data_IF_850498225281
#
_entry.id   IF_850498225281
#
_cell.length_a   1.000
_cell.length_b   1.000
_cell.length_c   1.000
_cell.angle_alpha   90.00
_cell.angle_beta   90.00
_cell.angle_gamma   90.00
#
_symmetry.space_group_name_H-M   'P 1'
#
loop_
_entity.id
_entity.type
_entity.pdbx_description
1 polymer ?
#
# COMPACT_ATOMS: atom_id res chain seq x y z
N UNK A 1 -31.35 26.43 9.12
CA UNK A 1 -30.26 26.39 8.24
C UNK A 1 -29.14 25.07 8.27
N UNK A 2 -29.54 24.54 6.79
CA UNK A 2 -28.75 23.36 6.31
C UNK A 2 -27.38 23.98 6.34
N UNK A 3 -25.99 23.88 7.14
CA UNK A 3 -25.00 24.11 6.75
C UNK A 3 -24.16 22.56 6.52
N UNK A 4 -24.88 22.13 5.78
CA UNK A 4 -24.17 21.18 4.74
C UNK A 4 -23.78 20.97 3.52
N UNK A 5 -23.33 21.74 2.75
CA UNK A 5 -23.02 22.38 1.54
C UNK A 5 -21.39 21.72 1.63
N UNK A 6 -21.10 21.31 0.79
CA UNK A 6 -19.62 20.65 0.58
C UNK A 6 -19.28 22.08 0.27
N UNK A 7 -18.19 21.99 1.48
CA UNK A 7 -17.06 23.28 1.12
C UNK A 7 -16.35 22.71 -0.26
N UNK A 8 -16.89 23.44 -0.94
CA UNK A 8 -16.19 23.29 -2.65
C UNK A 8 -14.80 24.15 -2.40
N UNK A 9 -13.84 23.88 -1.74
CA UNK A 9 -12.29 23.96 -1.54
C UNK A 9 -11.74 24.68 -2.71
N UNK A 10 -11.79 25.40 -3.22
CA UNK A 10 -10.66 25.79 -4.84
C UNK A 10 -9.76 24.86 -4.28
N UNK A 11 -9.36 23.98 -5.58
CA UNK A 11 -8.46 23.05 -5.86
C UNK A 11 -7.03 23.34 -5.99
N UNK A 12 -6.60 24.59 -5.32
CA UNK A 12 -4.79 25.17 -5.17
C UNK A 12 -4.10 24.23 -4.43
N UNK A 13 -3.76 23.11 -4.75
CA UNK A 13 -2.98 22.14 -4.08
C UNK A 13 -1.52 22.84 -3.97
N UNK A 14 -1.16 22.88 -2.34
CA UNK A 14 0.08 23.67 -2.05
C UNK A 14 1.28 22.99 -2.01
N UNK A 15 2.58 23.36 -2.34
CA UNK A 15 3.89 23.00 -2.17
C UNK A 15 4.15 22.99 -0.66
N UNK A 16 5.02 22.03 -0.43
CA UNK A 16 5.27 21.98 0.80
C UNK A 16 7.05 21.73 1.43
N UNK A 17 7.61 22.19 1.68
CA UNK A 17 9.15 22.07 2.18
C UNK A 17 9.67 20.82 2.67
N UNK A 18 10.36 20.01 1.78
CA UNK A 18 10.88 19.10 2.08
C UNK A 18 11.32 18.49 3.74
N UNK A 19 11.16 19.29 4.38
CA UNK A 19 11.96 19.01 5.67
C UNK A 19 10.30 18.59 7.10
N UNK A 20 9.15 18.82 5.97
CA UNK A 20 7.63 18.06 6.81
C UNK A 20 7.56 16.83 6.25
N UNK A 21 8.41 15.87 5.50
CA UNK A 21 8.35 13.91 5.72
C UNK A 21 8.70 14.21 7.25
N UNK A 22 9.51 14.73 7.87
CA UNK A 22 9.98 14.23 9.06
C UNK A 22 8.42 14.70 10.05
N UNK A 23 7.77 15.82 9.90
CA UNK A 23 6.62 15.74 10.69
C UNK A 23 5.53 15.02 10.34
N UNK A 24 5.56 14.89 9.04
CA UNK A 24 4.41 13.58 8.55
C UNK A 24 4.75 12.44 9.38
N UNK A 25 6.13 11.28 9.73
CA UNK A 25 6.51 10.70 9.86
C UNK A 25 6.45 10.97 11.20
N UNK A 26 6.47 11.69 12.50
CA UNK A 26 6.60 11.99 13.93
C UNK A 26 4.91 11.43 14.13
N UNK A 27 4.06 12.63 13.18
CA UNK A 27 2.42 12.51 13.40
C UNK A 27 1.91 11.09 12.60
N UNK A 28 2.61 10.33 12.23
CA UNK A 28 1.91 9.15 12.19
C UNK A 28 2.50 8.48 12.86
N UNK A 29 3.59 8.40 13.77
CA UNK A 29 3.74 7.58 15.05
C UNK A 29 3.21 8.00 16.25
N UNK A 30 2.98 9.40 16.47
CA UNK A 30 1.87 9.66 17.32
C UNK A 30 0.56 9.00 17.16
N UNK A 31 -0.12 9.09 15.78
CA UNK A 31 -1.58 8.13 15.79
C UNK A 31 -1.48 6.82 15.88
N UNK A 32 -0.10 6.07 16.28
CA UNK A 32 -0.48 5.22 16.17
C UNK A 32 -0.14 4.77 17.03
N UNK A 33 0.69 5.48 18.37
CA UNK A 33 0.59 5.72 19.47
C UNK A 33 -0.71 5.66 20.29
N UNK A 34 -1.50 6.67 19.74
CA UNK A 34 -2.99 7.20 20.55
C UNK A 34 -3.18 6.00 20.80
N UNK A 35 -3.48 4.83 19.72
CA UNK A 35 -4.32 3.71 19.69
C UNK A 35 -3.97 2.99 19.09
N UNK A 36 -2.77 1.82 19.52
CA UNK A 36 -1.81 1.55 19.15
C UNK A 36 -2.75 -0.04 18.66
N UNK A 37 -3.45 -1.04 19.26
CA UNK A 37 -4.15 -2.09 19.12
C UNK A 37 -5.37 -1.31 18.09
N UNK A 38 -5.67 -0.67 17.81
CA UNK A 38 -7.14 -0.47 16.93
C UNK A 38 -6.08 -0.34 15.46
N UNK A 39 -5.05 0.42 15.35
CA UNK A 39 -4.28 0.43 14.40
C UNK A 39 -3.54 -0.45 14.00
N UNK A 40 -3.46 -1.46 14.80
CA UNK A 40 -2.71 -2.68 14.60
C UNK A 40 -3.60 -3.97 13.93
N UNK A 41 -4.41 -4.11 15.07
CA UNK A 41 -5.80 -4.87 14.66
C UNK A 41 -6.68 -4.55 12.65
N UNK A 42 -6.18 -3.04 12.84
CA UNK A 42 -6.93 -2.50 11.60
C UNK A 42 -5.80 -3.27 10.08
N UNK A 43 -4.67 -3.23 10.37
CA UNK A 43 -4.10 -3.35 9.09
C UNK A 43 -3.74 -5.12 9.45
N UNK A 44 -3.69 -5.82 10.48
CA UNK A 44 -4.04 -7.19 10.50
C UNK A 44 -4.69 -7.55 9.50
N UNK A 45 -6.48 -6.99 9.79
CA UNK A 45 -7.79 -7.49 8.95
C UNK A 45 -7.30 -7.20 7.71
N UNK A 46 -6.46 -6.00 7.38
CA UNK A 46 -6.27 -5.83 5.69
C UNK A 46 -5.23 -6.85 5.25
N UNK A 47 -4.27 -7.41 5.76
CA UNK A 47 -3.35 -8.61 5.30
C UNK A 47 -3.98 -9.66 5.55
N UNK A 48 -4.78 -9.81 6.31
CA UNK A 48 -5.54 -11.17 5.98
C UNK A 48 -6.54 -11.69 5.18
N UNK A 49 -7.26 -10.37 5.22
CA UNK A 49 -8.12 -10.25 4.07
C UNK A 49 -7.39 -10.53 2.22
N UNK A 50 -6.38 -9.80 2.50
CA UNK A 50 -5.54 -10.21 0.89
C UNK A 50 -4.96 -11.20 0.62
N UNK A 51 -4.24 -11.77 2.43
CA UNK A 51 -3.73 -13.31 2.19
C UNK A 51 -4.78 -14.31 1.55
N UNK A 52 -6.03 -13.78 2.42
CA UNK A 52 -6.99 -15.06 2.14
C UNK A 52 -7.58 -15.07 0.99
N UNK A 53 -7.70 -13.79 0.43
CA UNK A 53 -8.92 -13.34 -1.18
C UNK A 53 -7.41 -14.09 -2.32
N UNK A 54 -6.03 -13.80 -2.02
CA UNK A 54 -5.29 -14.24 -2.79
C UNK A 54 -4.81 -16.35 -2.88
N UNK A 55 -5.09 -16.57 -1.91
CA UNK A 55 -4.67 -17.69 -1.02
C UNK A 55 -6.16 -18.88 -1.57
N UNK A 56 -7.06 -17.97 -1.60
CA UNK A 56 -8.41 -19.23 -1.55
C UNK A 56 -9.14 -18.68 -2.97
N UNK A 57 -8.55 -17.77 -3.89
CA UNK A 57 -9.32 -17.66 -5.17
C UNK A 57 -8.30 -17.00 -5.82
N UNK A 58 -7.04 -17.39 -5.95
CA UNK A 58 -6.03 -16.82 -6.47
C UNK A 58 -5.99 -15.60 -7.79
N UNK A 59 -7.05 -15.61 -8.79
CA UNK A 59 -7.30 -14.63 -9.79
C UNK A 59 -7.83 -13.70 -9.39
N UNK A 60 -9.73 -14.61 -8.84
CA UNK A 60 -10.48 -13.81 -9.02
C UNK A 60 -10.41 -13.05 -7.26
N UNK A 61 -9.92 -13.66 -6.34
CA UNK A 61 -9.63 -12.77 -4.95
C UNK A 61 -8.73 -11.55 -5.05
N UNK A 62 -7.45 -11.68 -5.72
CA UNK A 62 -6.71 -10.61 -6.18
C UNK A 62 -7.13 -9.28 -6.81
N UNK A 63 -8.38 -9.40 -7.90
CA UNK A 63 -8.67 -8.73 -8.72
C UNK A 63 -9.64 -8.02 -7.71
N UNK A 64 -10.37 -9.15 -6.87
CA UNK A 64 -11.64 -8.53 -6.09
C UNK A 64 -10.97 -7.34 -4.81
N UNK A 65 -9.54 -7.90 -4.39
CA UNK A 65 -9.04 -6.95 -3.35
C UNK A 65 -8.41 -5.98 -4.07
N UNK A 66 -8.44 -5.89 -5.16
CA UNK A 66 -7.84 -4.62 -6.07
C UNK A 66 -8.72 -3.65 -6.41
N UNK A 67 -9.85 -4.18 -6.18
CA UNK A 67 -11.44 -3.48 -6.67
C UNK A 67 -11.50 -2.55 -5.46
N UNK A 68 -11.40 -3.39 -4.48
CA UNK A 68 -12.26 -2.93 -2.80
C UNK A 68 -10.72 -2.32 -2.23
N UNK A 69 -9.68 -2.41 -2.85
CA UNK A 69 -8.43 -1.66 -2.16
C UNK A 69 -8.47 0.03 -1.81
N UNK A 70 -8.83 0.69 -2.70
CA UNK A 70 -9.22 2.17 -2.61
C UNK A 70 -10.03 2.48 -1.18
N UNK A 71 -11.18 1.50 -1.45
CA UNK A 71 -12.15 1.90 -0.25
C UNK A 71 -11.60 1.88 1.10
N UNK A 72 -10.84 0.40 1.38
CA UNK A 72 -9.93 0.17 2.65
C UNK A 72 -9.00 1.37 2.61
N UNK A 73 -8.27 1.55 1.83
CA UNK A 73 -7.07 3.05 2.11
C UNK A 73 -8.06 3.89 2.40
N UNK A 74 -9.19 4.57 2.05
CA UNK A 74 -10.10 5.52 2.52
C UNK A 74 -10.63 5.19 3.77
N UNK A 75 -11.07 3.72 3.97
CA UNK A 75 -10.83 3.92 5.74
C UNK A 75 -10.17 3.78 6.26
N UNK A 76 -8.93 3.44 6.34
CA UNK A 76 -7.50 3.67 7.27
C UNK A 76 -7.67 5.12 7.34
N UNK A 77 -7.74 5.51 6.56
CA UNK A 77 -7.52 7.33 6.13
C UNK A 77 -8.67 7.96 7.12
N UNK A 78 -9.83 7.59 7.28
CA UNK A 78 -11.20 8.09 8.21
C UNK A 78 -10.70 6.98 9.48
N UNK A 79 -10.36 6.31 9.56
CA UNK A 79 -9.50 5.35 11.29
C UNK A 79 -8.72 6.71 11.61
N UNK A 80 -7.64 6.64 10.86
CA UNK A 80 -6.78 7.98 11.84
C UNK A 80 -7.32 9.50 11.56
N UNK A 81 -8.03 9.83 10.71
CA UNK A 81 -9.13 10.96 11.26
C UNK A 81 -9.71 11.34 12.79
N UNK A 82 -10.57 10.07 12.73
CA UNK A 82 -11.26 9.76 13.87
C UNK A 82 -10.22 9.76 15.02
N UNK A 83 -8.97 9.03 15.07
CA UNK A 83 -8.14 8.50 16.17
C UNK A 83 -7.64 10.16 16.40
N UNK A 84 -7.08 11.23 15.06
CA UNK A 84 -7.02 12.66 15.62
C UNK A 84 -7.61 13.36 16.51
N UNK A 85 -8.80 13.36 15.94
CA UNK A 85 -10.17 14.12 16.93
C UNK A 85 -10.49 13.34 17.76
N UNK A 86 -10.09 12.40 18.08
CA UNK A 86 -10.68 11.84 19.46
C UNK A 86 -11.72 10.81 19.54
N UNK A 87 -12.69 10.83 18.25
CA UNK A 87 -13.92 10.36 18.57
C UNK A 87 -13.48 8.78 18.42
N UNK A 88 -14.72 8.05 18.72
CA UNK A 88 -14.69 6.20 18.25
C UNK A 88 -14.06 5.73 17.37
N UNK A 89 -13.09 4.97 17.64
CA UNK A 89 -12.03 4.45 16.42
C UNK A 89 -12.86 2.73 16.75
N UNK A 90 -13.09 2.44 15.83
CA UNK A 90 -13.33 0.96 15.52
C UNK A 90 -12.39 0.06 14.39
N UNK A 91 -11.79 -1.22 14.70
CA UNK A 91 -11.16 -2.02 13.18
C UNK A 91 -12.19 -2.21 12.12
N UNK A 92 -13.19 -2.41 12.34
CA UNK A 92 -14.14 -2.65 11.53
C UNK A 92 -15.12 -1.70 10.54
N UNK A 93 -14.61 -0.40 11.21
CA UNK A 93 -14.68 0.97 10.64
C UNK A 93 -14.10 0.81 9.15
N UNK A 94 -12.91 0.18 8.48
CA UNK A 94 -12.69 0.69 8.14
C UNK A 94 -13.47 0.03 6.67
N UNK A 95 -14.73 -1.08 7.00
CA UNK A 95 -15.30 -1.51 5.97
C UNK A 95 -16.84 -0.53 5.55
N UNK A 96 -16.71 0.40 6.50
CA UNK A 96 -17.97 1.58 5.90
C UNK A 96 -17.92 2.50 4.79
N UNK A 97 -17.10 2.29 4.55
CA UNK A 97 -17.37 3.47 2.85
C UNK A 97 -17.39 2.49 1.76
N UNK A 98 -17.68 1.44 1.98
CA UNK A 98 -18.22 0.41 1.52
C UNK A 98 -19.80 -0.16 1.37
N UNK A 99 -20.57 0.65 2.27
CA UNK A 99 -21.73 0.04 2.27
C UNK A 99 -22.36 1.78 2.37
N UNK A 100 -21.97 2.85 1.96
CA UNK A 100 -22.22 4.24 2.14
C UNK A 100 -22.08 4.34 0.06
N UNK A 101 -22.83 5.64 -0.23
CA UNK A 101 -23.08 5.90 -1.13
C UNK A 101 -21.94 5.96 -2.25
N UNK A 102 -20.30 6.63 -0.97
CA UNK A 102 -19.48 7.16 -2.06
C UNK A 102 -18.85 5.69 -2.36
N UNK A 103 -19.60 4.46 -2.25
CA UNK A 103 -18.51 3.10 -3.10
C UNK A 103 -18.75 2.94 -4.05
N UNK A 104 -19.46 3.66 -5.16
CA UNK A 104 -19.10 3.87 -6.28
C UNK A 104 -17.50 4.51 -7.19
N UNK A 105 -17.94 5.65 -6.23
CA UNK A 105 -16.26 6.04 -6.71
C UNK A 105 -15.29 5.90 -6.51
N UNK A 106 -15.09 4.90 -5.72
CA UNK A 106 -14.07 3.94 -4.67
C UNK A 106 -14.15 2.70 -5.62
N UNK A 107 -15.24 2.42 -6.02
CA UNK A 107 -15.17 1.00 -6.68
C UNK A 107 -14.48 1.22 -8.04
N UNK A 108 -15.01 2.58 -8.88
CA UNK A 108 -14.27 3.57 -9.86
C UNK A 108 -12.59 3.27 -9.37
N UNK A 109 -12.45 3.87 -8.59
CA UNK A 109 -11.29 4.06 -8.67
C UNK A 109 -10.08 2.35 -8.55
N UNK A 110 -11.08 1.71 -7.89
CA UNK A 110 -9.93 0.36 -7.95
C UNK A 110 -10.49 -0.23 -9.07
N UNK A 111 -11.07 -0.15 -10.27
CA UNK A 111 -11.29 -0.40 -11.71
C UNK A 111 -10.11 0.11 -12.18
N UNK A 112 -9.82 1.37 -12.19
CA UNK A 112 -8.47 1.98 -12.64
C UNK A 112 -7.48 1.61 -12.12
N UNK A 113 -7.29 1.32 -10.87
CA UNK A 113 -6.02 0.68 -10.56
C UNK A 113 -5.82 -0.76 -10.60
N UNK A 114 -6.69 -1.61 -11.06
CA UNK A 114 -6.55 -3.04 -11.48
C UNK A 114 -6.47 -3.20 -13.29
N UNK A 115 -7.06 -2.17 -14.14
CA UNK A 115 -6.77 -2.21 -15.73
C UNK A 115 -5.45 -0.71 -15.28
N UNK A 116 -4.78 -0.71 -14.71
CA UNK A 116 -3.33 -0.25 -14.76
C UNK A 116 -2.44 -1.67 -14.08
N UNK A 117 -2.88 -2.26 -13.51
CA UNK A 117 -2.01 -3.23 -12.98
C UNK A 117 -2.15 -4.47 -13.50
N UNK A 118 -3.39 -4.82 -14.94
CA UNK A 118 -3.55 -5.25 -15.64
C UNK A 118 -2.41 -5.05 -17.28
N UNK A 119 -2.79 -4.06 -17.47
CA UNK A 119 -1.79 -3.50 -18.69
C UNK A 119 -0.25 -3.33 -17.92
N UNK A 120 0.54 -3.28 -16.78
CA UNK A 120 1.58 -4.05 -16.35
C UNK A 120 1.99 -5.18 -16.40
N UNK A 121 1.16 -6.02 -16.04
CA UNK A 121 1.09 -7.65 -16.14
C UNK A 121 1.08 -8.04 -17.64
N UNK A 122 0.57 -7.74 -18.83
CA UNK A 122 0.60 -7.87 -20.21
C UNK A 122 1.90 -7.65 -20.80
N UNK A 123 2.09 -6.02 -20.22
CA UNK A 123 3.66 -5.70 -20.41
C UNK A 123 4.86 -6.74 -20.10
N UNK A 124 4.84 -6.66 -18.94
CA UNK A 124 6.17 -7.93 -18.37
C UNK A 124 5.59 -9.57 -18.74
N UNK A 125 4.22 -9.90 -19.29
CA UNK A 125 4.65 -10.94 -20.40
C UNK A 125 5.16 -11.22 -21.44
N UNK A 126 5.57 -9.68 -22.05
CA UNK A 126 6.59 -10.17 -23.24
C UNK A 126 7.78 -10.35 -22.95
N UNK A 127 8.19 -9.91 -21.97
CA UNK A 127 9.74 -10.42 -21.42
C UNK A 127 9.71 -11.97 -21.44
N UNK A 128 8.84 -12.65 -20.71
CA UNK A 128 9.12 -14.03 -20.33
C UNK A 128 9.40 -14.97 -21.08
N UNK A 129 10.11 -15.72 -21.19
CA UNK A 129 10.22 -16.76 -22.23
C UNK A 129 9.52 -17.68 -21.30
N UNK A 130 8.33 -19.02 -21.98
CA UNK A 130 7.59 -19.73 -21.71
C UNK A 130 8.34 -21.02 -21.18
N UNK A 131 9.37 -21.70 -21.96
CA UNK A 131 10.17 -22.84 -21.85
C UNK A 131 11.06 -22.33 -20.61
N UNK A 132 11.59 -21.28 -20.14
CA UNK A 132 12.38 -21.07 -18.79
C UNK A 132 11.57 -21.11 -17.58
N UNK A 133 10.05 -20.40 -17.39
CA UNK A 133 9.32 -20.49 -16.73
C UNK A 133 9.09 -21.96 -16.72
N UNK A 134 8.77 -22.47 -17.38
CA UNK A 134 8.09 -24.04 -17.48
C UNK A 134 9.26 -24.70 -16.69
N UNK A 135 10.45 -24.49 -16.65
CA UNK A 135 11.83 -25.52 -16.14
C UNK A 135 11.68 -25.08 -14.63
N UNK A 136 11.71 -23.70 -14.24
CA UNK A 136 11.64 -23.02 -12.77
C UNK A 136 10.54 -23.84 -12.69
N UNK A 137 9.31 -23.64 -12.82
CA UNK A 137 7.97 -24.31 -12.26
C UNK A 137 8.45 -25.91 -11.74
N UNK A 138 8.66 -26.42 -12.86
CA UNK A 138 8.76 -28.19 -12.51
C UNK A 138 10.03 -27.92 -11.51
N UNK A 139 10.93 -26.92 -11.46
CA UNK A 139 11.45 -27.59 -10.27
C UNK A 139 11.18 -27.31 -9.14
N UNK A 140 10.61 -26.20 -9.04
CA UNK A 140 9.50 -25.09 -7.67
C UNK A 140 8.71 -27.01 -7.06
N UNK A 141 8.18 -27.43 -7.85
CA UNK A 141 7.04 -28.19 -7.97
C UNK A 141 7.69 -29.33 -7.28
N UNK A 142 8.92 -29.70 -7.64
CA UNK A 142 10.15 -31.15 -7.19
C UNK A 142 10.34 -30.44 -5.58
N UNK A 143 10.78 -29.57 -5.29
CA UNK A 143 11.22 -28.79 -4.08
C UNK A 143 10.28 -29.12 -2.91
N UNK A 144 8.48 -29.43 -3.42
CA UNK A 144 7.33 -28.84 -2.16
C UNK A 144 7.32 -30.74 -2.02
N UNK A 145 8.46 -31.43 -3.05
CA UNK A 145 7.84 -32.91 -2.68
C UNK A 145 9.37 -34.12 -1.90
N UNK A 146 9.95 -32.31 -1.36
CA UNK A 146 11.24 -33.17 -0.70
C UNK A 146 10.82 -33.22 0.91
N UNK A 147 11.26 -34.22 1.75
CA UNK A 147 11.27 -34.52 3.13
C UNK A 147 12.68 -34.31 3.65
N UNK A 148 13.54 -34.12 3.23
CA UNK A 148 15.02 -33.88 3.48
C UNK A 148 15.23 -32.25 3.33
N UNK A 149 15.57 -31.74 4.35
CA UNK A 149 16.06 -30.13 4.72
C UNK A 149 16.87 -29.63 4.27
N UNK A 150 18.14 -30.52 4.02
CA UNK A 150 19.63 -30.15 3.83
C UNK A 150 19.22 -30.03 1.80
N UNK A 151 18.43 -31.28 1.36
CA UNK A 151 18.17 -31.42 -0.17
C UNK A 151 17.55 -30.05 -0.28
N UNK A 152 16.02 -30.26 0.36
CA UNK A 152 15.72 -28.89 0.04
C UNK A 152 16.24 -27.41 -0.07
N UNK A 153 17.34 -27.21 0.62
CA UNK A 153 18.22 -26.00 0.54
C UNK A 153 19.26 -26.18 -0.54
N UNK A 154 19.61 -27.35 -0.75
CA UNK A 154 20.30 -27.58 -2.06
C UNK A 154 19.90 -26.86 -3.47
N UNK A 155 18.58 -27.37 -3.39
CA UNK A 155 17.90 -27.21 -4.52
C UNK A 155 16.86 -26.14 -4.84
N UNK A 156 16.63 -25.26 -3.36
CA UNK A 156 16.27 -24.12 -3.68
C UNK A 156 17.44 -23.25 -4.40
N UNK A 157 18.75 -23.19 -3.95
CA UNK A 157 19.70 -22.25 -4.01
C UNK A 157 20.37 -22.94 -5.62
N UNK A 158 19.58 -23.70 -6.02
CA UNK A 158 19.78 -24.23 -7.65
C UNK A 158 19.17 -23.36 -8.21
N UNK A 159 17.69 -23.58 -7.92
CA UNK A 159 16.33 -22.54 -8.31
C UNK A 159 16.66 -21.27 -8.55
N UNK A 160 17.07 -20.65 -7.35
CA UNK A 160 17.74 -19.37 -7.18
C UNK A 160 18.18 -18.78 -7.86
N UNK A 161 19.46 -19.61 -7.78
CA UNK A 161 20.77 -19.21 -9.45
C UNK A 161 20.36 -19.44 -10.45
N UNK A 162 19.25 -20.36 -10.72
CA UNK A 162 18.63 -20.46 -12.49
C UNK A 162 17.17 -19.20 -12.29
N UNK A 163 17.10 -18.48 -11.42
CA UNK A 163 16.15 -17.55 -11.40
C UNK A 163 16.81 -15.80 -12.06
N UNK A 164 18.14 -16.03 -11.44
CA UNK A 164 19.04 -15.07 -11.22
C UNK A 164 19.85 -14.87 -13.25
N UNK A 165 20.05 -16.12 -13.46
CA UNK A 165 20.53 -16.46 -14.88
C UNK A 165 19.64 -15.67 -15.79
N UNK A 166 18.21 -16.02 -15.76
CA UNK A 166 16.90 -15.14 -16.39
C UNK A 166 17.02 -13.44 -16.59
N UNK A 167 17.99 -13.43 -17.27
CA UNK A 167 17.97 -11.58 -17.55
C UNK A 167 16.49 -11.02 -17.87
N UNK A 168 15.77 -11.99 -18.76
CA UNK A 168 14.37 -11.31 -19.25
C UNK A 168 13.63 -11.57 -17.98
N UNK A 169 13.65 -12.32 -17.45
CA UNK A 169 12.56 -13.00 -16.39
C UNK A 169 12.24 -11.83 -15.10
N UNK A 170 14.14 -11.55 -14.29
CA UNK A 170 14.02 -10.29 -13.87
C UNK A 170 14.06 -9.33 -14.34
N UNK A 171 13.68 -8.88 -15.51
CA UNK A 171 13.21 -7.50 -16.32
C UNK A 171 11.80 -7.52 -16.16
N UNK A 172 11.22 -8.51 -16.35
CA UNK A 172 9.24 -9.10 -16.24
C UNK A 172 9.19 -8.36 -14.84
N UNK A 173 9.72 -9.21 -13.69
CA UNK A 173 9.15 -9.14 -12.57
C UNK A 173 10.01 -7.77 -12.40
N UNK A 174 10.88 -6.87 -12.60
CA UNK A 174 11.16 -5.37 -12.17
C UNK A 174 10.27 -4.33 -12.42
N UNK A 175 9.62 -5.05 -13.61
CA UNK A 175 8.34 -3.88 -14.56
C UNK A 175 7.26 -4.32 -13.47
N UNK A 176 7.01 -5.04 -13.33
CA UNK A 176 5.83 -5.31 -12.49
C UNK A 176 5.84 -4.75 -11.10
N UNK A 177 6.98 -4.88 -10.21
CA UNK A 177 7.40 -4.49 -8.82
C UNK A 177 7.55 -3.15 -9.40
N UNK A 178 8.33 -2.52 -10.02
CA UNK A 178 8.29 -0.78 -10.04
C UNK A 178 7.00 0.13 -10.45
N UNK A 179 6.41 -0.73 -11.66
CA UNK A 179 5.63 -0.50 -11.91
C UNK A 179 4.23 -0.19 -11.48
N UNK A 180 4.24 -1.41 -10.20
CA UNK A 180 2.88 -1.32 -9.56
C UNK A 180 3.16 -0.48 -8.19
N UNK A 181 4.43 -0.36 -7.99
CA UNK A 181 4.38 0.91 -6.83
C UNK A 181 4.68 1.86 -7.20
N UNK A 182 4.71 2.28 -8.13
CA UNK A 182 4.70 3.68 -8.80
C UNK A 182 3.43 3.81 -8.95
N UNK A 183 2.38 2.97 -9.77
CA UNK A 183 0.99 2.71 -9.57
C UNK A 183 0.37 3.61 -7.96
N UNK A 184 0.76 2.76 -6.99
CA UNK A 184 -0.01 2.86 -6.06
C UNK A 184 0.89 3.95 -5.21
N UNK A 185 2.01 4.72 -5.68
CA UNK A 185 2.21 5.94 -5.36
C UNK A 185 1.38 7.26 -6.13
N UNK A 186 1.48 7.02 -6.95
CA UNK A 186 0.40 7.89 -7.98
C UNK A 186 -1.18 7.85 -7.56
N UNK A 187 -1.18 6.89 -6.95
CA UNK A 187 -2.80 6.96 -6.45
C UNK A 187 -3.00 6.79 -5.26
N UNK A 188 -2.44 6.94 -4.14
CA UNK A 188 -2.44 7.02 -2.93
C UNK A 188 -3.05 8.01 -2.20
N UNK A 189 -3.58 9.47 -2.72
CA UNK A 189 -4.25 10.03 -2.25
C UNK A 189 -5.51 10.23 -2.74
N UNK A 190 -5.40 9.25 -4.06
CA UNK A 190 -6.99 9.52 -4.72
C UNK A 190 -8.17 9.36 -3.60
N UNK A 191 -8.32 8.21 -2.99
CA UNK A 191 -9.42 7.68 -2.31
C UNK A 191 -9.91 8.77 -1.53
N UNK A 192 -9.28 9.15 -1.17
CA UNK A 192 -9.16 10.53 0.10
C UNK A 192 -10.09 11.88 -0.86
N UNK A 193 -9.36 12.64 -1.93
CA UNK A 193 -9.87 13.11 -2.91
C UNK A 193 -11.36 13.22 -3.47
N UNK A 194 -11.24 11.68 -3.88
CA UNK A 194 -12.69 10.96 -4.51
C UNK A 194 -13.97 11.31 -3.10
N UNK A 195 -13.53 11.03 -1.79
CA UNK A 195 -14.48 11.14 -0.86
C UNK A 195 -14.35 12.27 -0.13
N UNK A 196 -12.78 13.01 0.56
CA UNK A 196 -13.56 14.15 1.14
C UNK A 196 -13.51 15.68 0.19
N UNK A 197 -13.60 15.88 -0.68
CA UNK A 197 -13.13 16.40 -1.76
C UNK A 197 -14.33 16.28 -3.03
N UNK A 198 -15.39 14.85 -2.78
CA UNK A 198 -16.47 15.37 -3.79
C UNK A 198 -15.83 14.99 -5.07
N UNK A 199 -14.48 14.40 -5.63
CA UNK A 199 -14.40 14.48 -6.82
C UNK A 199 -14.61 12.96 -7.41
N UNK A 200 -14.90 12.91 -8.89
CA UNK A 200 -15.08 12.02 -9.74
C UNK A 200 -13.38 11.15 -9.81
N UNK A 201 -13.69 9.59 -10.12
CA UNK A 201 -12.72 8.91 -10.14
C UNK A 201 -11.12 9.26 -10.56
N UNK A 202 -11.91 9.64 -12.45
CA UNK A 202 -10.95 10.17 -13.07
C UNK A 202 -10.02 11.84 -12.51
N UNK A 203 -10.68 12.53 -11.78
CA UNK A 203 -10.68 13.36 -11.44
C UNK A 203 -9.26 13.22 -9.92
N UNK A 204 -10.15 12.46 -9.16
CA UNK A 204 -8.98 11.94 -8.29
C UNK A 204 -8.02 11.62 -8.17
N UNK A 205 -8.07 10.74 -9.42
CA UNK A 205 -6.48 10.02 -10.20
C UNK A 205 -5.34 11.47 -10.46
N UNK A 206 -6.30 12.42 -11.05
CA UNK A 206 -5.36 13.86 -11.30
C UNK A 206 -4.74 14.34 -10.21
N UNK A 207 -5.83 14.80 -9.38
CA UNK A 207 -5.37 15.30 -8.41
C UNK A 207 -4.47 14.85 -7.23
N UNK A 208 -4.14 13.49 -7.10
CA UNK A 208 -2.93 12.59 -6.56
C UNK A 208 -2.04 12.77 -7.51
N UNK A 209 -1.98 12.35 -8.22
CA UNK A 209 -1.29 12.34 -9.25
C UNK A 209 -0.22 14.63 -9.16
N UNK A 210 -1.25 15.03 -9.66
CA UNK A 210 -0.63 16.43 -9.43
C UNK A 210 0.11 16.78 -8.13
N UNK A 211 -0.71 16.27 -6.88
CA UNK A 211 -0.28 16.35 -5.47
C UNK A 211 1.44 15.90 -5.31
N UNK A 212 1.88 14.88 -5.99
CA UNK A 212 2.90 14.02 -6.22
C UNK A 212 3.75 14.63 -6.89
N UNK A 213 3.32 15.01 -7.94
CA UNK A 213 4.32 15.89 -8.47
C UNK A 213 4.48 17.48 -7.79
N UNK A 214 4.01 18.23 -7.16
CA UNK A 214 3.96 19.63 -6.24
C UNK A 214 4.97 18.88 -5.60
N UNK A 215 4.97 18.00 -4.76
CA UNK A 215 5.31 17.64 -3.42
C UNK A 215 6.35 16.64 -3.13
N UNK A 216 7.39 16.14 -4.75
CA UNK A 216 7.90 15.25 -4.96
C UNK A 216 8.81 14.77 -3.90
N UNK A 217 9.80 16.20 -3.80
CA UNK A 217 10.49 16.01 -2.83
C UNK A 217 10.56 15.60 -0.75
N UNK A 218 9.39 15.99 -0.26
CA UNK A 218 8.64 15.55 1.00
C UNK A 218 8.16 14.02 0.82
N UNK A 219 7.68 13.89 -0.53
CA UNK A 219 7.13 12.77 -0.03
C UNK A 219 8.58 11.93 -0.88
N UNK A 220 9.23 11.61 -1.53
CA UNK A 220 10.02 10.99 -2.13
C UNK A 220 11.26 10.25 -0.78
N UNK A 221 11.15 11.71 0.53
CA UNK A 221 12.10 11.48 1.73
C UNK A 221 11.16 10.51 2.78
N UNK A 222 9.84 10.80 2.36
CA UNK A 222 8.91 10.40 3.41
C UNK A 222 9.20 8.63 2.93
N UNK A 223 8.89 8.30 1.73
CA UNK A 223 9.45 6.92 1.12
C UNK A 223 10.52 6.25 1.36
N UNK A 224 11.89 7.19 1.76
CA UNK A 224 12.93 6.81 1.92
C UNK A 224 13.54 6.72 3.45
N UNK A 225 12.76 7.83 4.33
CA UNK A 225 12.05 6.89 5.90
C UNK A 225 11.59 5.89 5.96
N UNK A 226 10.52 5.63 5.40
CA UNK A 226 9.88 3.94 5.29
C UNK A 226 10.93 2.65 5.01
N UNK A 227 11.90 3.62 3.88
CA UNK A 227 12.15 2.31 3.17
C UNK A 227 13.43 1.37 4.19
N UNK A 228 14.28 2.89 4.53
CA UNK A 228 15.18 2.71 6.13
C UNK A 228 14.22 2.04 7.35
N UNK A 229 12.89 2.09 7.07
CA UNK A 229 11.77 1.39 8.85
C UNK A 229 12.14 -0.08 8.13
N UNK A 230 11.80 -0.17 7.12
CA UNK A 230 11.53 -1.92 6.65
C UNK A 230 12.80 -2.74 6.17
N UNK A 231 13.77 -1.77 6.61
CA UNK A 231 15.33 -2.53 6.41
C UNK A 231 15.50 -2.75 7.69
N UNK A 232 15.42 -1.99 8.61
CA UNK A 232 15.44 -1.89 10.31
C UNK A 232 14.59 -3.18 10.33
N UNK A 233 13.18 -3.20 10.46
CA UNK A 233 12.68 -4.18 10.66
C UNK A 233 12.99 -5.60 10.25
N UNK A 234 13.53 -5.69 8.89
CA UNK A 234 14.04 -7.03 8.27
C UNK A 234 15.01 -7.51 8.53
N UNK A 235 15.90 -6.41 9.15
CA UNK A 235 17.43 -6.58 10.38
C UNK A 235 16.76 -7.47 11.54
N UNK A 236 15.71 -6.86 12.22
CA UNK A 236 15.55 -7.43 13.43
C UNK A 236 14.70 -8.95 13.32
N UNK A 237 14.01 -9.05 12.06
CA UNK A 237 13.43 -10.41 11.54
C UNK A 237 14.68 -11.32 11.42
N UNK A 238 15.59 -10.81 10.82
CA UNK A 238 16.57 -11.76 10.23
C UNK A 238 17.35 -12.43 11.95
N UNK A 239 17.86 -11.14 12.55
CA UNK A 239 18.33 -11.52 14.01
C UNK A 239 17.22 -12.31 15.00
N UNK A 240 16.24 -11.99 15.02
CA UNK A 240 15.46 -12.89 15.74
C UNK A 240 14.96 -14.21 15.00
N UNK A 241 15.02 -14.71 13.88
CA UNK A 241 15.19 -15.70 13.16
C UNK A 241 16.75 -16.92 13.35
N UNK A 242 17.43 -16.02 13.92
CA UNK A 242 18.80 -16.83 13.93
C UNK A 242 18.27 -17.88 15.26
N UNK A 243 18.11 -17.16 16.61
CA UNK A 243 17.38 -17.62 17.98
C UNK A 243 16.54 -17.98 17.93
N UNK A 244 15.07 -17.97 16.83
CA UNK A 244 13.62 -18.69 16.85
C UNK A 244 13.51 -18.49 15.22
N UNK A 245 13.96 -20.17 15.13
CA UNK A 245 13.83 -20.02 13.32
C UNK A 245 12.24 -20.55 13.20
N UNK A 246 11.48 -21.48 14.07
CA UNK A 246 10.14 -21.76 14.22
C UNK A 246 9.49 -20.68 13.93
N UNK A 247 9.70 -19.25 14.86
CA UNK A 247 8.86 -17.78 14.92
C UNK A 247 8.93 -17.15 13.56
N UNK A 248 10.18 -17.19 12.53
CA UNK A 248 10.63 -16.26 12.04
C UNK A 248 8.96 -15.76 10.53
N UNK A 249 8.39 -16.71 10.40
CA UNK A 249 7.21 -16.54 9.85
C UNK A 249 6.25 -15.55 10.54
N UNK A 250 6.03 -15.32 11.50
CA UNK A 250 5.19 -14.74 12.86
C UNK A 250 5.93 -13.20 12.61
N UNK A 251 6.88 -13.33 13.24
CA UNK A 251 8.09 -12.02 13.16
C UNK A 251 8.18 -11.24 12.01
N UNK A 252 8.11 -12.01 10.89
CA UNK A 252 7.54 -11.60 9.34
C UNK A 252 6.10 -10.89 9.10
N UNK A 253 5.51 -11.49 9.23
CA UNK A 253 4.26 -11.23 9.47
C UNK A 253 3.38 -9.94 10.10
N UNK A 254 4.31 -10.14 11.32
CA UNK A 254 4.25 -8.98 12.33
C UNK A 254 5.25 -7.57 12.02
N UNK A 255 5.70 -7.71 11.25
CA UNK A 255 6.93 -6.62 10.88
C UNK A 255 6.16 -5.70 9.98
N UNK A 256 5.21 -7.00 8.37
CA UNK A 256 4.58 -6.16 7.39
C UNK A 256 3.49 -5.94 7.62
N UNK A 257 2.43 -6.18 9.29
CA UNK A 257 1.59 -5.39 9.53
C UNK A 257 1.98 -4.16 10.07
N UNK A 258 2.33 -3.96 11.01
CA UNK A 258 3.50 -3.08 11.57
C UNK A 258 3.73 -2.02 10.05
N UNK A 259 4.62 -2.47 9.26
CA UNK A 259 4.82 -1.41 7.97
C UNK A 259 3.58 -0.93 7.14
N UNK A 260 2.36 -1.85 7.06
CA UNK A 260 1.23 -1.43 6.61
C UNK A 260 0.64 -0.16 7.76
N UNK A 261 0.54 -0.53 8.50
CA UNK A 261 -0.09 0.07 9.47
C UNK A 261 0.98 1.74 9.77
N UNK A 262 2.30 1.62 9.35
CA UNK A 262 2.99 3.00 9.35
C UNK A 262 3.18 3.85 7.66
N UNK A 263 2.74 2.74 7.14
CA UNK A 263 2.42 3.48 5.29
C UNK A 263 0.99 4.26 5.71
N UNK A 264 -0.27 3.53 6.01
CA UNK A 264 -1.28 4.21 6.03
C UNK A 264 -1.54 5.49 6.78
N UNK A 265 -0.59 5.62 8.07
CA UNK A 265 -0.93 6.85 9.29
C UNK A 265 0.15 7.49 8.19
N UNK A 266 0.78 7.05 7.64
CA UNK A 266 2.06 8.43 6.79
C UNK A 266 1.30 8.98 5.80
N UNK A 267 0.44 8.15 5.21
CA UNK A 267 -0.31 8.47 3.74
C UNK A 267 -1.51 9.54 4.21
N UNK A 268 -1.99 9.33 5.51
CA UNK A 268 -3.00 10.29 5.96
C UNK A 268 -2.53 11.24 6.81
N UNK A 269 -1.14 11.32 7.11
CA UNK A 269 -1.07 12.60 7.46
C UNK A 269 -0.23 13.57 6.64
N UNK A 270 0.48 13.20 5.79
CA UNK A 270 1.12 13.70 4.76
C UNK A 270 -0.37 14.55 3.58
N UNK A 271 -1.18 13.62 3.07
CA UNK A 271 -2.51 14.34 2.75
C UNK A 271 -3.11 15.40 3.69
N UNK A 272 -3.26 15.33 4.74
CA UNK A 272 -3.81 16.21 5.68
C UNK A 272 -3.53 17.48 5.79
N UNK A 273 -1.88 17.51 5.56
CA UNK A 273 -1.08 18.88 6.40
C UNK A 273 -0.50 19.65 4.50
N UNK A 274 -0.86 18.79 3.72
CA UNK A 274 -1.14 19.62 2.46
C UNK A 274 -2.23 20.10 2.16
N UNK A 275 -3.51 19.52 2.09
CA UNK A 275 -4.69 20.11 1.88
C UNK A 275 -5.12 20.88 2.93
N UNK A 276 -4.58 20.95 4.65
CA UNK A 276 -4.85 21.97 5.62
C UNK A 276 -3.86 23.29 5.27
N UNK A 277 -2.70 23.42 4.39
CA UNK A 277 -2.04 24.55 3.95
C UNK A 277 -2.89 25.01 2.96
N UNK A 278 -3.41 24.16 1.71
CA UNK A 278 -3.93 23.90 0.55
C UNK A 278 -5.30 25.75 0.56
N UNK A 279 -6.35 25.01 2.13
CA UNK A 279 -6.88 26.02 2.64
C UNK A 279 -6.42 27.34 3.19
N UNK A 280 -5.59 27.14 3.97
CA UNK A 280 -4.77 28.54 4.80
C UNK A 280 -4.37 29.20 3.92
N UNK A 281 -4.36 28.96 2.64
CA UNK A 281 -3.34 29.95 1.73
C UNK A 281 -4.55 30.54 0.41
N UNK A 282 -5.41 29.54 0.68
CA UNK A 282 -6.90 29.95 -0.10
C UNK A 282 -7.57 31.49 0.25
N UNK A 283 -7.42 31.39 2.07
CA UNK A 283 -8.13 32.50 2.79
C UNK A 283 -7.26 33.30 2.46
N UNK A 284 -6.47 33.86 2.49
CA UNK A 284 -5.45 34.96 2.48
C UNK A 284 -5.25 35.22 0.75
N UNK A 285 -5.50 34.31 -0.01
CA UNK A 285 -5.20 35.34 -1.55
C UNK A 285 -6.82 35.95 -1.86
#
# INVERSE_FOLDING_TARGET
MNNNEPIIVPLSISAVPMSRAFSWYKNALLLIKAQPLVMFLTSAWIVFAELFLAGVLPIVGTVMFLLISPAIAFGMADLCQKIRLQQPASPLSIFSPLLHSIRNRLLSLGLIFAVVLFALFILSQTFVEQTAMGDILNKIIALQKLDDLEQMRAQSREVFALILQQKKLILAFGIMLAGSTLAQILLMYSPMYAVWQNAEAPQAVWLSVRTLFKNILPIALSIALLALTLGALSVLVSITGMFAPSMIMLFMMGAWILFNTLINALTYTSYYDIIRRSLTNSVQA
#
